data_IF_951799969865
#
_entry.id   IF_951799969865
#
_cell.length_a   1.000
_cell.length_b   1.000
_cell.length_c   1.000
_cell.angle_alpha   90.00
_cell.angle_beta   90.00
_cell.angle_gamma   90.00
#
_symmetry.space_group_name_H-M   'P 1'
#
loop_
_entity.id
_entity.type
_entity.pdbx_description
1 polymer ?
#
# COMPACT_ATOMS: atom_id res chain seq x y z
N UNK A 1 -1.00 13.38 17.10
CA UNK A 1 -0.81 14.16 18.82
C UNK A 1 -2.10 14.06 19.38
N UNK A 2 -3.44 14.69 18.67
CA UNK A 2 -4.48 14.58 19.69
C UNK A 2 -5.23 13.01 19.52
N UNK A 3 -4.80 12.09 18.45
CA UNK A 3 -5.54 11.09 18.72
C UNK A 3 -4.90 9.91 19.87
N UNK A 4 -3.33 10.65 20.28
CA UNK A 4 -2.82 9.72 21.26
C UNK A 4 -3.00 10.25 22.62
N UNK A 5 -3.31 11.45 22.96
CA UNK A 5 -3.64 12.28 23.88
C UNK A 5 -4.86 11.83 24.40
N UNK A 6 -5.75 11.85 23.41
CA UNK A 6 -7.07 10.87 23.84
C UNK A 6 -7.14 9.54 24.12
N UNK A 7 -6.41 9.45 24.09
CA UNK A 7 -5.56 7.50 24.61
C UNK A 7 -5.03 7.63 26.23
N UNK A 8 -4.33 8.52 26.06
CA UNK A 8 -4.28 8.98 27.26
C UNK A 8 -5.37 8.96 28.70
N UNK A 9 -5.47 9.92 27.98
CA UNK A 9 -7.23 10.29 28.64
C UNK A 9 -7.93 9.57 29.36
N UNK A 10 -8.36 8.22 27.79
CA UNK A 10 -9.45 7.64 28.31
C UNK A 10 -8.87 6.00 28.99
N UNK A 11 -7.65 6.16 28.82
CA UNK A 11 -6.59 5.44 29.78
C UNK A 11 -6.71 5.95 31.03
N UNK A 12 -6.76 7.51 31.62
CA UNK A 12 -6.49 7.77 33.13
C UNK A 12 -8.34 8.22 33.46
N UNK A 13 -9.13 7.40 32.68
CA UNK A 13 -11.05 8.24 32.98
C UNK A 13 -10.76 8.87 32.81
N UNK A 14 -10.56 10.48 32.37
CA UNK A 14 -10.99 11.24 31.96
C UNK A 14 -11.89 11.99 30.74
N UNK A 15 -11.64 10.53 29.74
CA UNK A 15 -12.44 10.82 28.98
C UNK A 15 -13.91 9.71 28.28
N UNK A 16 -15.01 9.83 28.52
CA UNK A 16 -15.57 8.45 27.70
C UNK A 16 -15.68 7.32 26.13
N UNK A 17 -15.67 6.55 26.08
CA UNK A 17 -15.92 5.88 25.26
C UNK A 17 -16.24 6.33 23.60
N UNK A 18 -17.15 7.16 23.53
CA UNK A 18 -17.82 8.00 23.03
C UNK A 18 -16.37 9.31 22.33
N UNK A 19 -16.26 9.97 22.90
CA UNK A 19 -14.48 10.50 23.04
C UNK A 19 -13.65 9.54 22.03
N UNK A 20 -13.03 8.67 22.90
CA UNK A 20 -12.55 7.92 22.35
C UNK A 20 -12.54 7.19 20.83
N UNK A 21 -13.90 6.77 20.17
CA UNK A 21 -14.62 6.20 18.92
C UNK A 21 -14.61 7.42 18.68
N UNK A 22 -15.12 8.60 18.68
CA UNK A 22 -15.34 9.78 17.33
C UNK A 22 -13.96 9.90 16.70
N UNK A 23 -12.38 9.72 18.07
CA UNK A 23 -10.72 9.73 17.66
C UNK A 23 -10.46 9.27 17.10
N UNK A 24 -10.78 7.85 17.64
CA UNK A 24 -10.43 6.63 16.48
C UNK A 24 -11.21 7.16 15.20
N UNK A 25 -12.42 7.46 14.38
CA UNK A 25 -13.28 6.96 13.76
C UNK A 25 -12.11 7.91 12.76
N UNK A 26 -11.79 9.69 13.01
CA UNK A 26 -11.41 10.64 12.36
C UNK A 26 -9.90 10.30 11.64
N UNK A 27 -9.63 8.70 11.62
CA UNK A 27 -8.21 8.44 11.14
C UNK A 27 -9.26 7.52 10.36
N UNK A 28 -9.88 7.12 9.74
CA UNK A 28 -10.32 6.68 8.94
C UNK A 28 -11.35 7.57 7.89
N UNK A 29 -10.89 8.46 7.21
CA UNK A 29 -11.31 9.32 5.87
C UNK A 29 -11.83 8.74 5.10
N UNK A 30 -11.07 7.85 4.26
CA UNK A 30 -11.53 6.98 3.04
C UNK A 30 -11.13 5.73 2.52
N UNK A 31 -11.65 5.57 1.61
CA UNK A 31 -10.61 3.99 0.83
C UNK A 31 -9.52 4.27 0.93
N UNK A 32 -8.66 3.12 0.93
CA UNK A 32 -7.36 3.13 1.24
C UNK A 32 -6.34 2.25 2.17
N UNK A 33 -5.10 2.54 1.72
CA UNK A 33 -4.20 1.99 3.11
C UNK A 33 -3.84 3.36 4.05
N UNK A 34 -3.13 2.73 5.13
CA UNK A 34 -1.98 3.58 6.63
C UNK A 34 -2.08 5.31 5.70
N UNK A 35 -1.97 6.41 5.81
CA UNK A 35 -0.83 7.35 5.35
C UNK A 35 0.49 7.43 5.51
N UNK A 36 0.94 6.49 6.51
CA UNK A 36 2.64 6.64 6.57
C UNK A 36 2.69 4.80 6.16
N UNK A 37 4.34 5.03 6.26
CA UNK A 37 4.96 3.72 6.06
C UNK A 37 4.65 2.40 7.45
N UNK A 38 3.56 2.27 6.96
CA UNK A 38 2.84 0.74 7.58
C UNK A 38 3.31 -0.61 6.66
N UNK A 39 2.85 -1.51 7.69
CA UNK A 39 3.02 -3.00 6.84
C UNK A 39 2.25 -2.95 5.27
N UNK A 40 1.50 -2.31 5.11
CA UNK A 40 0.78 -2.12 3.65
C UNK A 40 1.52 -1.10 2.80
N UNK A 41 1.94 -0.20 3.30
CA UNK A 41 2.72 0.84 2.55
C UNK A 41 4.27 0.73 2.17
N UNK A 42 4.96 -0.02 3.22
CA UNK A 42 6.04 -0.48 2.78
C UNK A 42 6.48 -1.13 2.28
N UNK A 43 5.37 -2.98 2.15
CA UNK A 43 5.35 -3.70 1.12
C UNK A 43 4.87 -3.28 0.00
N UNK A 44 4.29 -2.31 0.04
CA UNK A 44 3.93 -1.53 -1.53
C UNK A 44 4.75 -1.05 -2.35
N UNK A 45 6.34 -0.23 -2.04
CA UNK A 45 7.28 -0.13 -2.07
C UNK A 45 8.27 -1.21 -2.51
N UNK A 46 8.26 -2.01 -1.52
CA UNK A 46 9.47 -3.06 -1.87
C UNK A 46 8.60 -3.83 -2.59
N UNK A 47 7.98 -4.06 -3.10
CA UNK A 47 7.40 -4.73 -4.15
C UNK A 47 7.93 -4.30 -5.83
N UNK A 48 7.65 -2.99 -5.50
CA UNK A 48 7.70 -2.01 -6.56
C UNK A 48 9.25 -1.70 -6.58
N UNK A 49 10.55 -1.62 -5.73
CA UNK A 49 11.54 -1.83 -5.71
C UNK A 49 12.29 -3.23 -6.36
N UNK A 50 11.66 -4.37 -5.90
CA UNK A 50 11.86 -5.55 -6.24
C UNK A 50 11.76 -5.80 -7.96
N UNK A 51 10.94 -5.28 -8.73
CA UNK A 51 10.13 -5.22 -9.65
C UNK A 51 9.26 -5.58 -9.97
N UNK A 52 8.59 -5.89 -9.04
CA UNK A 52 7.09 -6.90 -9.20
C UNK A 52 5.75 -5.93 -9.09
N UNK A 53 5.90 -4.71 -9.16
CA UNK A 53 4.85 -3.67 -9.39
C UNK A 53 5.54 -3.39 -10.70
N UNK A 54 4.29 -2.53 -11.25
CA UNK A 54 4.26 -1.41 -12.27
C UNK A 54 4.88 -0.12 -11.56
N UNK A 55 6.38 0.28 -12.01
CA UNK A 55 6.62 1.41 -11.34
C UNK A 55 5.52 3.12 -11.43
N UNK A 56 5.82 3.13 -10.60
CA UNK A 56 5.06 4.84 -9.75
C UNK A 56 3.83 4.30 -8.90
N UNK A 57 3.36 3.29 -9.36
CA UNK A 57 2.36 2.83 -8.64
C UNK A 57 1.54 2.56 -7.02
N UNK A 58 2.86 2.47 -6.26
CA UNK A 58 2.92 1.74 -5.24
C UNK A 58 1.70 3.07 -4.59
N UNK A 59 2.38 4.40 -4.51
CA UNK A 59 1.53 5.62 -3.61
C UNK A 59 0.54 6.26 -4.83
N UNK A 60 -0.16 5.60 -5.40
CA UNK A 60 -1.61 6.62 -6.23
C UNK A 60 -2.64 5.87 -5.53
N UNK A 61 -3.57 7.01 -5.04
CA UNK A 61 -4.59 6.77 -4.84
C UNK A 61 -5.76 6.12 -5.14
N UNK A 62 -6.83 5.24 -4.61
CA UNK A 62 -7.52 4.70 -5.30
C UNK A 62 -8.83 5.46 -5.99
N UNK A 63 -9.85 5.11 -7.29
CA UNK A 63 -10.75 6.08 -7.04
C UNK A 63 -9.84 7.18 -8.63
N UNK A 64 -9.01 7.38 -8.83
CA UNK A 64 -8.54 7.89 -9.40
C UNK A 64 -7.90 7.63 -11.02
N UNK A 65 -8.31 8.33 -12.00
CA UNK A 65 -8.09 8.04 -13.71
C UNK A 65 -6.48 7.44 -13.58
N UNK A 66 -5.53 8.29 -12.68
CA UNK A 66 -4.26 7.42 -13.17
C UNK A 66 -4.05 5.73 -12.12
N UNK A 67 -5.03 5.67 -11.10
CA UNK A 67 -4.96 4.65 -10.94
C UNK A 67 -5.90 3.39 -11.65
N UNK A 68 -6.74 3.53 -12.24
CA UNK A 68 -7.50 3.21 -13.05
C UNK A 68 -6.66 2.93 -14.94
N UNK A 69 -5.49 3.82 -15.09
CA UNK A 69 -4.76 3.46 -16.09
C UNK A 69 -3.59 2.92 -15.54
N UNK A 70 -3.15 2.59 -14.43
CA UNK A 70 -1.91 1.84 -14.28
C UNK A 70 -2.58 0.26 -13.79
N UNK A 71 -3.85 0.04 -13.25
CA UNK A 71 -4.43 -1.00 -13.00
C UNK A 71 -4.90 -1.87 -14.89
N UNK A 72 -4.77 -0.97 -15.81
CA UNK A 72 -4.78 -1.62 -17.13
C UNK A 72 -3.66 -1.89 -17.69
N UNK A 73 -3.02 -0.96 -17.14
CA UNK A 73 -1.47 -0.90 -17.72
C UNK A 73 -0.92 -2.29 -17.11
N UNK A 74 -0.97 -2.76 -15.86
CA UNK A 74 -0.56 -3.82 -14.73
C UNK A 74 -1.06 -5.11 -15.45
N UNK A 75 -2.32 -5.16 -15.73
CA UNK A 75 -3.17 -6.15 -16.49
C UNK A 75 -2.59 -6.77 -17.92
N UNK A 76 -1.98 -5.39 -18.75
CA UNK A 76 -1.78 -5.71 -19.79
C UNK A 76 -0.19 -6.26 -20.04
N UNK A 77 0.52 -5.73 -18.98
CA UNK A 77 1.67 -6.31 -18.61
C UNK A 77 2.41 -7.52 -17.95
N UNK A 78 1.54 -8.21 -17.60
CA UNK A 78 0.88 -9.49 -16.69
C UNK A 78 0.93 -10.06 -17.70
N UNK A 79 -0.34 -9.78 -18.23
CA UNK A 79 0.03 -11.17 -19.72
C UNK A 79 0.95 -10.85 -20.99
N UNK A 80 1.72 -9.79 -21.25
CA UNK A 80 2.99 -9.93 -22.02
C UNK A 80 3.91 -10.51 -21.68
N UNK A 81 4.36 -10.93 -20.05
CA UNK A 81 5.02 -11.14 -19.61
C UNK A 81 5.05 -12.83 -19.65
N UNK A 82 4.00 -13.65 -19.67
CA UNK A 82 4.11 -15.06 -19.71
C UNK A 82 4.63 -15.86 -20.74
N UNK A 83 4.48 -16.75 -20.72
CA UNK A 83 5.28 -17.64 -21.60
C UNK A 83 4.47 -17.70 -22.90
N UNK A 84 3.23 -17.37 -23.28
CA UNK A 84 2.91 -17.18 -24.92
C UNK A 84 2.87 -15.54 -24.84
N UNK A 85 3.28 -14.86 -24.16
CA UNK A 85 3.93 -13.18 -24.64
C UNK A 85 5.05 -12.94 -25.20
N UNK A 86 5.21 -11.66 -25.08
CA UNK A 86 6.40 -11.34 -26.33
C UNK A 86 7.40 -11.00 -25.03
N UNK A 87 7.69 -11.33 -23.66
CA UNK A 87 8.52 -10.56 -23.09
C UNK A 87 8.46 -11.99 -21.69
N UNK A 88 8.78 -13.00 -21.89
CA UNK A 88 8.37 -14.16 -20.83
C UNK A 88 9.34 -13.90 -19.80
N UNK A 89 9.03 -13.41 -18.08
CA UNK A 89 9.61 -12.58 -17.41
C UNK A 89 9.12 -13.54 -16.10
N UNK A 90 9.25 -15.08 -15.99
CA UNK A 90 8.66 -15.65 -14.92
C UNK A 90 9.21 -14.99 -13.39
N UNK A 91 8.15 -15.03 -12.30
CA UNK A 91 8.54 -14.49 -11.08
C UNK A 91 10.06 -15.31 -10.76
N UNK A 92 9.91 -16.77 -10.85
CA UNK A 92 10.96 -17.03 -10.01
C UNK A 92 12.70 -16.83 -11.14
N UNK A 93 12.00 -16.37 -11.91
CA UNK A 93 13.86 -15.51 -12.86
C UNK A 93 13.73 -14.60 -12.18
N UNK A 94 12.80 -13.65 -11.88
CA UNK A 94 12.72 -12.22 -11.38
C UNK A 94 13.23 -12.33 -9.53
N UNK A 95 13.00 -12.97 -9.29
CA UNK A 95 13.42 -13.58 -7.90
C UNK A 95 15.02 -13.83 -7.51
N UNK A 96 15.60 -13.00 -7.36
CA UNK A 96 17.36 -13.65 -6.90
C UNK A 96 17.73 -13.13 -5.51
N UNK A 97 19.10 -12.67 -5.35
CA UNK A 97 19.56 -11.91 -4.46
C UNK A 97 19.94 -10.55 -4.54
N UNK A 98 19.84 -9.90 -5.76
CA UNK A 98 19.67 -8.93 -6.14
C UNK A 98 18.46 -8.07 -5.55
N UNK A 99 17.13 -9.01 -6.24
CA UNK A 99 15.91 -8.81 -6.01
C UNK A 99 15.45 -8.36 -4.25
N UNK A 100 16.18 -9.09 -3.72
CA UNK A 100 15.95 -9.41 -2.46
C UNK A 100 16.56 -8.30 -1.43
N UNK A 101 18.08 -8.02 -1.80
CA UNK A 101 18.63 -6.62 -1.51
C UNK A 101 18.52 -5.66 -1.92
N UNK A 102 17.69 -5.54 -2.98
CA UNK A 102 16.83 -3.93 -2.97
C UNK A 102 15.65 -3.49 -2.23
N UNK A 103 14.97 -4.93 -2.05
CA UNK A 103 13.94 -4.83 -1.47
C UNK A 103 13.76 -4.25 0.27
#
# INVERSE_FOLDING_TARGET
>A
DEKAKVRQLYAEGKVGRAELLEAESKSYHGPGTCTFYGTANSNQMLMEIMGLHTPGASFVNPGTPLRDALTREAAKRALAITALGNAYTPVGRMIDERSIVNG
#
